data_IF_796669772481
#
_entry.id   IF_796669772481
#
_cell.length_a   1.000
_cell.length_b   1.000
_cell.length_c   1.000
_cell.angle_alpha   90.00
_cell.angle_beta   90.00
_cell.angle_gamma   90.00
#
_symmetry.space_group_name_H-M   'P 1'
#
loop_
_entity.id
_entity.type
_entity.pdbx_description
1 polymer ?
#
# COMPACT_ATOMS: atom_id res chain seq x y z
N UNK A 1 11.95 1.68 4.00
CA UNK A 1 11.02 1.07 3.57
C UNK A 1 9.92 1.89 4.63
N UNK A 2 8.57 2.33 3.18
CA UNK A 2 7.47 2.82 3.58
C UNK A 2 6.58 2.32 3.59
N UNK A 3 5.53 2.18 4.51
CA UNK A 3 4.11 1.66 4.49
C UNK A 3 3.11 2.64 4.81
N UNK A 4 1.68 2.01 4.47
CA UNK A 4 0.60 3.00 4.19
C UNK A 4 -0.33 1.63 4.82
N UNK A 5 -1.40 2.50 5.06
CA UNK A 5 -2.45 2.14 6.21
C UNK A 5 -3.73 2.61 5.00
N UNK A 6 -4.46 1.50 4.50
CA UNK A 6 -5.46 1.46 3.60
C UNK A 6 -6.65 2.07 4.15
N UNK A 7 -7.18 3.40 4.18
CA UNK A 7 -8.35 3.82 4.71
C UNK A 7 -9.48 4.11 3.99
N UNK A 8 -9.80 3.74 2.58
CA UNK A 8 -10.73 3.44 2.27
C UNK A 8 -10.34 2.78 0.76
N UNK A 9 -11.89 2.28 0.25
CA UNK A 9 -11.61 1.66 -0.98
C UNK A 9 -12.69 1.76 -2.05
N UNK A 10 -12.71 3.32 -1.93
CA UNK A 10 -13.76 3.55 -3.31
C UNK A 10 -12.91 3.74 -4.36
N UNK A 11 -13.46 2.96 -5.33
CA UNK A 11 -12.88 2.90 -6.38
C UNK A 11 -12.99 4.49 -7.19
N UNK A 12 -12.25 4.66 -8.22
CA UNK A 12 -12.09 5.92 -8.99
C UNK A 12 -11.98 5.36 -10.37
N UNK A 13 -13.29 5.05 -11.06
CA UNK A 13 -13.42 5.04 -11.81
C UNK A 13 -13.42 3.27 -12.35
N UNK A 14 -12.26 3.34 -13.44
CA UNK A 14 -12.01 1.89 -13.34
C UNK A 14 -11.36 1.20 -12.42
N UNK A 15 -10.56 1.78 -11.12
CA UNK A 15 -9.90 0.99 -10.34
C UNK A 15 -10.90 -0.17 -9.89
N UNK A 16 -10.16 -1.59 -9.68
CA UNK A 16 -10.77 -2.32 -8.71
C UNK A 16 -9.69 -2.18 -7.41
N UNK A 17 -10.77 -1.91 -6.46
CA UNK A 17 -10.17 -2.39 -5.28
C UNK A 17 -10.52 -3.32 -4.16
N UNK A 18 -10.69 -4.53 -4.79
CA UNK A 18 -10.61 -5.87 -4.67
C UNK A 18 -9.38 -6.85 -3.92
N UNK A 19 -8.62 -6.04 -4.28
CA UNK A 19 -7.14 -6.94 -3.56
C UNK A 19 -6.75 -5.82 -2.42
N UNK A 20 -7.66 -4.94 -1.71
CA UNK A 20 -7.19 -3.82 -0.81
C UNK A 20 -8.10 -4.03 0.49
N UNK A 21 -7.49 -4.48 1.84
CA UNK A 21 -8.24 -4.45 2.67
C UNK A 21 -8.22 -3.29 3.74
N UNK A 22 -9.52 -2.94 4.08
CA UNK A 22 -9.27 -1.36 4.82
C UNK A 22 -8.51 -2.02 6.43
N UNK A 23 -8.10 -0.94 6.82
CA UNK A 23 -7.11 -1.32 7.82
C UNK A 23 -5.76 -1.61 7.94
N UNK A 24 -5.35 -2.55 6.73
CA UNK A 24 -4.10 -3.18 6.43
C UNK A 24 -2.90 -2.11 6.04
N UNK A 25 -2.15 -2.94 6.46
CA UNK A 25 -0.72 -2.10 6.17
C UNK A 25 -0.22 -2.66 4.75
N UNK A 26 0.00 -2.07 4.04
CA UNK A 26 0.51 -2.24 2.72
C UNK A 26 2.35 -1.77 2.43
N UNK A 27 3.20 -1.84 1.96
CA UNK A 27 4.14 -1.89 1.83
C UNK A 27 4.28 -0.88 0.21
N UNK A 28 4.84 0.37 0.57
CA UNK A 28 4.99 0.91 -0.98
C UNK A 28 6.61 0.88 -1.19
N UNK A 29 6.22 0.62 -2.73
CA UNK A 29 7.64 0.63 -3.46
C UNK A 29 8.45 1.75 -3.78
N UNK A 30 9.76 1.84 -3.87
CA UNK A 30 9.93 3.13 -4.58
C UNK A 30 10.46 2.91 -5.56
N UNK A 31 10.12 4.20 -7.02
CA UNK A 31 9.77 5.28 -6.21
C UNK A 31 8.20 5.59 -6.96
N UNK A 32 7.22 5.96 -6.93
CA UNK A 32 6.28 6.33 -7.39
C UNK A 32 6.51 7.46 -8.55
N UNK A 33 5.98 7.19 -9.48
CA UNK A 33 6.20 8.19 -10.66
C UNK A 33 5.42 8.98 -10.60
N UNK A 34 4.35 9.04 -9.83
CA UNK A 34 2.84 10.19 -10.17
C UNK A 34 2.84 10.37 -8.39
N UNK A 35 2.89 11.60 -8.31
CA UNK A 35 2.45 11.97 -7.06
C UNK A 35 0.99 11.62 -6.50
N UNK A 36 0.36 11.56 -7.80
CA UNK A 36 -1.27 10.97 -6.61
C UNK A 36 -1.46 9.73 -6.73
N UNK A 37 -0.48 8.27 -6.83
CA UNK A 37 -0.58 7.33 -7.31
C UNK A 37 0.59 6.57 -6.42
N UNK A 38 0.36 5.74 -6.02
CA UNK A 38 0.79 4.82 -4.91
C UNK A 38 1.03 3.22 -5.56
N UNK A 39 2.65 2.72 -6.35
CA UNK A 39 2.88 1.57 -6.22
C UNK A 39 2.89 0.78 -4.93
N UNK A 40 2.19 -0.32 -4.35
CA UNK A 40 2.19 -1.03 -3.17
C UNK A 40 1.91 -2.83 -3.54
N UNK A 41 2.53 -3.58 -2.77
CA UNK A 41 2.25 -5.00 -3.01
C UNK A 41 0.83 -5.09 -2.79
N UNK A 42 -0.18 -5.60 -3.22
CA UNK A 42 -1.82 -6.10 -2.36
C UNK A 42 -2.17 -6.84 -1.85
N UNK A 43 -3.06 -7.60 -1.69
CA UNK A 43 -3.43 -8.82 -1.20
C UNK A 43 -3.25 -9.76 -1.87
N UNK A 44 -3.01 -9.55 -3.31
CA UNK A 44 -2.77 -10.80 -3.93
C UNK A 44 -1.44 -10.81 -4.46
N UNK A 45 -0.44 -10.30 -3.67
CA UNK A 45 1.12 -10.33 -3.56
C UNK A 45 1.68 -9.67 -4.76
N UNK A 46 0.97 -9.32 -5.72
CA UNK A 46 1.50 -8.43 -6.80
C UNK A 46 1.81 -6.76 -6.41
N UNK A 47 2.42 -6.18 -7.33
CA UNK A 47 2.47 -4.55 -7.26
C UNK A 47 1.78 -4.10 -8.19
N UNK A 48 0.78 -3.10 -7.51
CA UNK A 48 -0.28 -2.24 -8.83
C UNK A 48 0.08 -1.07 -8.55
N UNK A 49 -0.19 0.01 -8.90
CA UNK A 49 -0.65 2.02 -8.77
C UNK A 49 -2.06 1.43 -8.23
N UNK A 50 -2.24 2.19 -7.27
CA UNK A 50 -3.59 2.96 -6.49
C UNK A 50 -3.04 4.14 -6.61
N UNK A 51 -4.11 4.53 -6.31
CA UNK A 51 -4.60 6.43 -5.92
C UNK A 51 -4.22 6.42 -4.24
N UNK A 52 -3.49 7.06 -4.44
CA UNK A 52 -2.83 7.68 -2.63
C UNK A 52 -3.89 8.02 -1.96
N UNK A 53 -4.91 9.10 -2.13
CA UNK A 53 -6.03 9.45 -1.26
C UNK A 53 -6.65 7.81 -0.97
N UNK A 54 -6.39 6.89 -1.09
CA UNK A 54 -7.11 5.53 -0.33
C UNK A 54 -5.91 5.56 0.75
N UNK A 55 -4.89 6.05 0.89
CA UNK A 55 -4.13 5.62 1.98
C UNK A 55 -3.46 6.61 3.03
N UNK A 56 -2.87 6.21 4.03
CA UNK A 56 -2.52 7.01 4.86
C UNK A 56 -0.89 6.66 5.29
N UNK A 57 0.21 7.37 5.18
CA UNK A 57 1.32 6.93 5.57
C UNK A 57 1.72 6.77 6.96
N UNK A 58 2.38 5.70 7.18
CA UNK A 58 2.22 4.86 8.36
C UNK A 58 3.75 4.83 8.92
N UNK A 59 4.40 5.56 10.21
CA UNK A 59 5.49 5.64 10.19
C UNK A 59 5.92 4.97 11.48
N UNK A 60 7.14 3.68 11.03
CA UNK A 60 7.25 2.51 11.91
C UNK A 60 9.07 2.60 12.18
N UNK A 61 9.43 1.84 13.38
CA UNK A 61 10.24 1.81 13.63
C UNK A 61 11.23 1.06 12.84
N UNK A 62 12.54 1.15 12.31
CA UNK A 62 13.29 0.08 11.28
C UNK A 62 12.64 -1.53 11.28
N UNK A 63 13.15 -2.17 12.80
CA UNK A 63 13.13 -3.22 13.53
C UNK A 63 11.44 -3.95 13.16
N UNK A 64 10.37 -2.60 13.27
CA UNK A 64 9.66 -3.25 12.94
C UNK A 64 8.80 -3.29 11.29
N UNK A 65 9.80 -2.07 10.31
CA UNK A 65 9.94 -2.03 8.93
C UNK A 65 10.07 -3.42 8.28
N UNK A 66 11.27 -3.81 8.83
CA UNK A 66 11.96 -5.42 8.76
C UNK A 66 11.21 -6.38 8.48
N UNK A 67 10.22 -6.52 9.58
CA UNK A 67 9.24 -7.91 10.30
C UNK A 67 8.08 -7.41 9.16
N UNK A 68 7.54 -6.30 9.20
CA UNK A 68 6.42 -5.90 8.57
C UNK A 68 6.61 -6.35 6.70
N UNK A 69 8.28 -5.98 6.18
CA UNK A 69 8.40 -6.28 5.23
C UNK A 69 8.27 -8.00 4.94
N UNK A 70 8.84 -8.42 5.86
CA UNK A 70 9.27 -10.36 5.76
C UNK A 70 7.10 -10.59 5.78
N UNK A 71 6.63 -9.93 6.65
CA UNK A 71 5.21 -10.94 6.84
C UNK A 71 4.34 -10.36 5.77
N UNK A 72 4.35 -8.48 5.17
CA UNK A 72 3.42 -8.55 3.73
C UNK A 72 4.18 -9.19 2.58
N UNK A 73 5.56 -9.36 2.34
CA UNK A 73 6.12 -10.13 1.18
C UNK A 73 5.98 -11.17 0.94
N UNK A 74 4.98 -11.97 2.27
CA UNK A 74 5.38 -13.28 2.21
C UNK A 74 4.40 -14.16 1.37
#
# INVERSE_FOLDING_TARGET
MRFVVCLSREGFGEFSTDDLTLGRLYEVLAPSESHDMLRIIDDSGEDFLYPASLFEAVEVQEKTATRLHELLAA
#
